data_IF_117489473083
#
_entry.id   IF_117489473083
#
_cell.length_a   1.000
_cell.length_b   1.000
_cell.length_c   1.000
_cell.angle_alpha   90.00
_cell.angle_beta   90.00
_cell.angle_gamma   90.00
#
_symmetry.space_group_name_H-M   'P 1'
#
loop_
_entity.id
_entity.type
_entity.pdbx_description
1 polymer ?
#
# COMPACT_ATOMS: atom_id res chain seq x y z
N UNK A 1 28.17 36.09 -29.75
CA UNK A 1 29.64 36.05 -30.05
C UNK A 1 30.22 34.81 -28.91
N UNK A 2 30.23 35.75 -27.89
CA UNK A 2 30.90 34.84 -26.54
C UNK A 2 30.06 34.27 -25.95
N UNK A 3 29.24 34.25 -25.86
CA UNK A 3 28.18 33.35 -25.55
C UNK A 3 27.59 31.79 -26.50
N UNK A 4 27.65 31.85 -27.42
CA UNK A 4 27.30 31.12 -28.41
C UNK A 4 28.63 30.27 -28.81
N UNK A 5 29.88 30.50 -28.81
CA UNK A 5 31.09 29.90 -28.51
C UNK A 5 30.90 29.20 -27.93
N UNK A 6 30.80 29.59 -26.72
CA UNK A 6 30.68 28.67 -25.27
C UNK A 6 29.50 27.55 -25.53
N UNK A 7 28.53 27.72 -26.12
CA UNK A 7 27.82 26.92 -26.26
C UNK A 7 28.17 25.92 -27.49
N UNK A 8 28.96 25.97 -28.40
CA UNK A 8 28.80 25.75 -29.56
C UNK A 8 30.06 24.51 -28.74
N UNK A 9 31.33 24.69 -28.33
CA UNK A 9 32.16 24.31 -27.47
C UNK A 9 31.74 23.17 -26.84
N UNK A 10 30.86 23.53 -25.96
CA UNK A 10 30.02 22.60 -24.57
C UNK A 10 29.12 21.22 -25.64
N UNK A 11 28.47 21.72 -26.98
CA UNK A 11 27.86 20.79 -27.32
C UNK A 11 28.95 19.55 -28.11
N UNK A 12 30.24 19.94 -28.52
CA UNK A 12 31.67 19.60 -29.34
C UNK A 12 31.91 18.65 -28.14
N UNK A 13 32.08 18.94 -26.84
CA UNK A 13 32.60 18.17 -25.93
C UNK A 13 32.00 17.27 -25.23
N UNK A 14 30.30 17.53 -25.30
CA UNK A 14 29.60 16.64 -25.16
C UNK A 14 29.13 15.46 -26.18
N UNK A 15 29.47 15.67 -27.68
CA UNK A 15 30.26 15.02 -28.30
C UNK A 15 31.07 13.94 -28.41
N UNK A 16 32.53 14.77 -27.65
CA UNK A 16 33.57 13.31 -27.25
C UNK A 16 32.81 12.68 -26.07
N UNK A 17 32.35 12.93 -24.86
CA UNK A 17 31.89 12.17 -24.41
C UNK A 17 31.54 11.36 -24.58
N UNK A 18 30.15 11.53 -25.84
CA UNK A 18 29.06 10.09 -26.43
C UNK A 18 30.32 9.12 -26.49
N UNK A 19 31.58 9.14 -27.41
CA UNK A 19 32.40 8.03 -27.90
C UNK A 19 33.27 7.67 -27.00
N UNK A 20 33.22 8.13 -25.20
CA UNK A 20 33.94 7.35 -24.33
C UNK A 20 35.44 7.23 -25.10
N UNK A 21 35.85 8.05 -25.83
CA UNK A 21 37.18 7.57 -26.95
C UNK A 21 38.41 8.10 -26.36
N UNK A 22 38.61 9.18 -25.06
CA UNK A 22 39.61 9.26 -24.20
C UNK A 22 39.83 8.79 -23.37
N UNK A 23 41.13 8.24 -23.17
CA UNK A 23 42.26 7.42 -22.59
C UNK A 23 41.46 5.88 -22.27
N UNK A 24 41.26 5.60 -23.78
CA UNK A 24 41.03 4.57 -24.59
C UNK A 24 42.17 3.92 -24.42
N UNK A 25 42.43 2.56 -24.02
CA UNK A 25 43.52 1.59 -24.58
C UNK A 25 43.81 1.49 -26.04
N UNK A 26 45.09 1.30 -26.57
CA UNK A 26 44.96 1.00 -27.99
C UNK A 26 44.25 0.22 -28.80
N UNK A 27 44.54 0.78 -30.20
CA UNK A 27 43.44 0.15 -30.78
C UNK A 27 44.44 -0.13 -32.47
N UNK A 28 44.55 -1.62 -32.47
CA UNK A 28 44.95 -1.80 -34.28
C UNK A 28 43.93 -1.41 -35.07
N UNK A 29 42.88 -0.90 -35.27
CA UNK A 29 41.99 -0.11 -36.55
C UNK A 29 42.44 1.38 -36.42
N UNK A 30 42.67 2.23 -35.72
CA UNK A 30 43.46 3.48 -35.58
C UNK A 30 44.56 3.35 -35.79
N UNK A 31 45.34 2.40 -35.24
CA UNK A 31 47.06 2.50 -35.68
C UNK A 31 47.47 2.07 -36.94
N UNK A 32 46.28 1.33 -37.88
CA UNK A 32 46.68 1.31 -38.87
C UNK A 32 46.75 2.67 -39.82
N UNK A 33 45.32 3.17 -39.17
CA UNK A 33 44.84 4.07 -39.76
C UNK A 33 46.41 5.72 -40.25
N UNK A 34 46.32 5.57 -38.45
CA UNK A 34 47.67 6.84 -38.93
C UNK A 34 48.94 6.01 -39.71
N UNK A 35 49.38 4.89 -39.48
CA UNK A 35 50.60 4.29 -40.13
C UNK A 35 49.88 4.51 -41.80
N UNK A 36 48.56 4.36 -42.45
CA UNK A 36 48.47 4.39 -43.52
C UNK A 36 48.74 5.92 -43.96
N UNK A 37 47.86 6.77 -43.56
CA UNK A 37 48.07 8.37 -44.07
C UNK A 37 49.80 8.69 -43.44
N UNK A 38 50.50 8.39 -43.18
CA UNK A 38 51.93 8.63 -42.81
C UNK A 38 52.91 8.08 -44.07
N UNK A 39 52.05 6.90 -44.49
CA UNK A 39 53.33 6.05 -45.51
C UNK A 39 52.59 6.74 -46.91
N UNK A 40 51.48 7.06 -47.53
CA UNK A 40 50.87 7.53 -48.63
C UNK A 40 51.10 8.83 -48.35
N UNK A 41 51.12 9.79 -47.58
CA UNK A 41 51.81 11.53 -47.35
C UNK A 41 53.27 11.49 -47.53
N UNK A 42 53.91 10.18 -47.49
CA UNK A 42 55.29 10.22 -47.44
C UNK A 42 56.11 10.90 -46.25
N UNK A 43 55.10 11.06 -45.10
CA UNK A 43 55.77 12.12 -44.44
C UNK A 43 56.08 11.38 -42.60
N UNK A 44 56.84 11.11 -41.65
CA UNK A 44 57.18 10.35 -40.83
C UNK A 44 56.15 10.22 -40.25
N UNK A 45 54.69 11.21 -39.67
CA UNK A 45 54.26 11.42 -38.66
C UNK A 45 52.79 11.42 -38.82
N UNK A 46 51.77 10.34 -38.99
CA UNK A 46 50.77 9.99 -39.23
C UNK A 46 49.93 9.63 -37.38
N UNK A 47 48.72 10.87 -37.20
CA UNK A 47 47.73 11.09 -35.83
C UNK A 47 46.44 10.84 -36.00
N UNK A 48 46.05 10.78 -35.14
CA UNK A 48 44.39 10.27 -35.34
C UNK A 48 44.16 11.16 -33.44
N UNK A 49 43.83 12.12 -33.44
CA UNK A 49 44.28 13.26 -32.92
C UNK A 49 42.20 13.29 -31.81
N UNK A 50 41.94 13.61 -30.55
CA UNK A 50 40.52 13.96 -30.17
C UNK A 50 40.82 15.06 -29.18
N UNK A 51 40.29 16.40 -29.43
CA UNK A 51 40.63 17.34 -28.39
C UNK A 51 39.72 17.70 -27.44
N UNK A 52 40.42 17.53 -26.39
CA UNK A 52 39.58 17.37 -24.90
C UNK A 52 39.13 18.98 -24.66
N UNK A 53 39.00 18.93 -23.11
CA UNK A 53 38.91 20.62 -22.72
C UNK A 53 40.08 21.24 -22.50
N UNK A 54 41.12 20.47 -21.86
CA UNK A 54 42.61 21.25 -21.66
C UNK A 54 43.97 20.51 -22.60
N UNK A 55 43.36 19.37 -23.07
CA UNK A 55 44.13 18.65 -24.20
C UNK A 55 44.43 18.29 -25.10
N UNK A 56 45.01 17.95 -26.39
CA UNK A 56 44.66 16.98 -27.53
C UNK A 56 45.44 15.32 -27.02
N UNK A 57 44.49 14.65 -27.21
CA UNK A 57 44.97 13.28 -26.70
C UNK A 57 45.05 12.43 -28.14
N UNK A 58 46.09 11.57 -28.06
CA UNK A 58 46.41 10.63 -29.67
C UNK A 58 45.83 9.76 -29.14
N UNK A 59 44.46 9.27 -29.89
CA UNK A 59 44.03 8.21 -29.73
C UNK A 59 44.72 6.95 -30.57
N UNK A 60 45.62 7.24 -31.54
CA UNK A 60 46.17 6.63 -32.05
C UNK A 60 47.96 7.50 -33.13
N UNK A 61 48.85 7.20 -32.77
CA UNK A 61 50.07 8.08 -33.49
C UNK A 61 51.13 7.21 -34.01
N UNK A 62 51.70 7.58 -35.21
CA UNK A 62 52.72 6.54 -35.78
C UNK A 62 53.93 7.92 -35.95
N UNK A 63 55.56 7.40 -35.80
CA UNK A 63 56.34 8.28 -36.18
C UNK A 63 56.59 8.82 -34.91
N UNK A 64 56.01 9.03 -33.75
CA UNK A 64 56.01 9.87 -32.39
C UNK A 64 55.95 8.99 -31.26
N UNK A 65 56.57 9.22 -30.11
CA UNK A 65 56.02 8.77 -28.89
C UNK A 65 55.69 9.64 -28.08
N UNK A 66 54.47 9.93 -28.19
CA UNK A 66 53.68 10.84 -27.39
C UNK A 66 52.54 10.65 -27.51
N UNK A 67 51.76 10.57 -26.29
CA UNK A 67 50.16 10.56 -26.16
C UNK A 67 49.57 11.34 -26.41
N UNK A 68 49.86 12.74 -26.19
CA UNK A 68 48.95 13.86 -25.43
C UNK A 68 50.13 14.78 -25.44
N UNK A 69 49.34 16.18 -25.62
CA UNK A 69 49.56 17.68 -25.78
C UNK A 69 49.05 18.43 -25.08
N UNK A 70 49.01 19.72 -24.76
CA UNK A 70 48.29 20.90 -23.85
C UNK A 70 47.65 21.25 -25.07
N UNK A 71 46.79 21.35 -25.45
CA UNK A 71 45.80 22.15 -26.12
C UNK A 71 46.03 23.41 -26.89
N UNK A 72 46.71 24.21 -26.49
CA UNK A 72 47.77 25.11 -26.99
C UNK A 72 48.43 25.53 -28.12
N UNK A 73 49.24 23.91 -27.81
CA UNK A 73 50.80 23.72 -28.21
C UNK A 73 50.03 22.94 -29.48
N UNK A 74 49.00 22.36 -30.08
CA UNK A 74 48.24 21.44 -31.11
C UNK A 74 48.02 22.35 -32.04
N UNK A 75 48.59 22.03 -33.28
CA UNK A 75 48.13 22.36 -34.70
C UNK A 75 46.25 22.10 -34.83
N UNK A 76 45.74 20.61 -34.24
CA UNK A 76 44.60 20.26 -34.23
C UNK A 76 43.78 21.04 -33.61
N UNK A 77 43.38 21.67 -32.80
CA UNK A 77 43.07 22.55 -32.12
C UNK A 77 42.23 23.71 -32.82
N UNK A 78 43.25 24.41 -33.88
CA UNK A 78 43.01 25.28 -34.74
C UNK A 78 42.18 24.09 -35.85
N UNK A 79 42.66 22.98 -36.09
CA UNK A 79 41.95 22.64 -37.03
C UNK A 79 40.09 22.22 -36.98
N UNK A 80 40.17 21.78 -35.73
CA UNK A 80 38.62 21.37 -35.65
C UNK A 80 37.67 22.99 -35.44
N UNK A 81 37.87 24.01 -35.72
CA UNK A 81 37.40 25.39 -35.68
C UNK A 81 36.88 25.60 -37.34
N UNK A 82 37.61 24.80 -38.38
CA UNK A 82 36.97 25.13 -39.72
C UNK A 82 36.30 23.35 -39.99
N UNK A 83 35.71 23.10 -41.23
CA UNK A 83 34.99 22.11 -41.58
C UNK A 83 35.85 21.63 -42.43
N UNK A 84 37.00 22.17 -43.24
CA UNK A 84 37.76 21.68 -44.66
C UNK A 84 39.17 21.03 -44.16
N UNK A 85 39.97 20.74 -44.62
CA UNK A 85 41.26 20.14 -44.86
C UNK A 85 42.16 21.70 -44.49
N UNK A 86 42.73 21.39 -42.96
CA UNK A 86 43.65 22.95 -42.60
C UNK A 86 44.81 22.25 -43.35
N UNK A 87 45.80 22.99 -43.91
CA UNK A 87 46.67 22.54 -44.61
C UNK A 87 48.04 23.76 -44.93
N UNK A 88 48.93 23.22 -44.06
CA UNK A 88 50.44 24.71 -43.81
C UNK A 88 51.62 23.38 -45.21
N UNK A 89 51.51 23.73 -45.79
CA UNK A 89 52.71 23.62 -46.67
C UNK A 89 54.06 23.77 -45.96
N UNK A 90 54.21 24.82 -45.68
CA UNK A 90 55.23 25.44 -44.86
C UNK A 90 54.86 26.32 -43.66
N UNK A 91 55.36 25.54 -42.47
CA UNK A 91 54.99 26.41 -41.55
C UNK A 91 56.24 27.04 -40.58
N UNK A 92 57.16 27.55 -41.35
CA UNK A 92 57.89 28.65 -40.52
C UNK A 92 58.05 29.88 -41.35
N UNK A 93 56.76 30.15 -42.43
CA UNK A 93 56.27 30.89 -43.15
C UNK A 93 54.79 31.11 -43.15
N UNK A 94 54.18 30.56 -42.53
CA UNK A 94 52.87 30.88 -42.29
C UNK A 94 52.45 31.47 -41.18
N UNK A 95 51.87 32.62 -41.34
CA UNK A 95 51.16 33.37 -40.01
C UNK A 95 50.43 32.24 -39.37
N UNK A 96 49.90 31.27 -39.69
CA UNK A 96 49.30 31.26 -39.21
C UNK A 96 50.01 30.24 -37.85
N UNK A 97 50.69 29.34 -38.01
CA UNK A 97 51.93 28.97 -37.20
C UNK A 97 52.81 29.48 -36.76
N UNK A 98 53.45 30.94 -37.22
CA UNK A 98 54.65 31.65 -36.41
C UNK A 98 54.82 31.21 -35.27
N UNK A 99 53.92 31.40 -34.26
CA UNK A 99 53.93 31.55 -32.89
C UNK A 99 53.65 29.93 -32.23
N UNK A 100 53.51 28.59 -33.18
CA UNK A 100 53.61 27.68 -32.38
C UNK A 100 54.99 27.25 -31.79
N UNK A 101 54.38 26.63 -30.91
CA UNK A 101 56.12 25.66 -30.08
C UNK A 101 56.27 24.63 -30.89
N UNK A 102 55.74 24.20 -31.86
CA UNK A 102 55.74 22.56 -32.40
C UNK A 102 57.11 23.15 -33.45
N UNK A 103 56.64 24.24 -33.91
CA UNK A 103 57.37 25.17 -35.34
C UNK A 103 58.80 25.37 -34.98
N UNK A 104 58.79 26.26 -33.66
CA UNK A 104 59.93 26.46 -33.27
C UNK A 104 60.92 25.78 -32.41
N UNK A 105 60.38 24.77 -31.66
CA UNK A 105 60.93 24.09 -30.71
C UNK A 105 61.15 22.58 -31.88
N UNK A 106 62.40 21.89 -30.63
CA UNK A 106 62.98 20.43 -31.61
C UNK A 106 62.17 19.11 -32.68
N UNK A 107 60.96 19.61 -32.29
CA UNK A 107 60.32 18.84 -33.46
C UNK A 107 60.34 19.69 -35.06
N UNK A 108 60.65 20.73 -35.09
CA UNK A 108 61.01 21.00 -36.46
C UNK A 108 59.61 20.94 -37.55
N UNK A 109 58.93 21.14 -36.94
CA UNK A 109 57.25 21.37 -38.02
C UNK A 109 57.52 21.81 -39.10
N UNK A 110 57.57 21.54 -40.17
CA UNK A 110 57.57 22.36 -41.34
C UNK A 110 56.00 22.27 -42.71
N UNK A 111 55.80 20.55 -42.34
CA UNK A 111 54.28 20.88 -43.21
C UNK A 111 53.28 19.81 -42.00
N UNK A 112 52.01 20.20 -42.47
CA UNK A 112 50.73 19.70 -41.34
C UNK A 112 49.74 19.71 -42.32
N UNK A 113 48.88 18.85 -42.66
CA UNK A 113 47.88 18.35 -43.21
C UNK A 113 47.10 17.72 -42.37
N UNK A 114 46.02 18.36 -42.10
CA UNK A 114 44.59 17.82 -40.91
C UNK A 114 42.94 17.92 -41.60
N UNK A 115 42.48 16.99 -41.75
CA UNK A 115 40.78 16.69 -42.05
C UNK A 115 40.29 16.64 -40.33
N UNK A 116 39.44 17.64 -40.34
CA UNK A 116 38.51 17.51 -39.08
C UNK A 116 37.95 15.70 -39.33
N UNK A 117 37.34 15.54 -37.75
CA UNK A 117 36.76 14.04 -37.54
C UNK A 117 35.45 14.51 -37.03
N UNK A 118 34.86 14.55 -38.08
CA UNK A 118 33.33 15.82 -37.80
C UNK A 118 32.29 14.15 -37.73
N UNK A 119 31.12 14.14 -36.80
CA UNK A 119 30.33 13.63 -36.84
C UNK A 119 29.37 14.03 -37.13
N UNK A 120 28.01 12.78 -37.37
CA UNK A 120 26.88 12.96 -38.10
C UNK A 120 25.80 14.21 -38.00
N UNK A 121 25.91 14.56 -36.60
CA UNK A 121 25.33 15.58 -36.39
C UNK A 121 26.34 16.99 -36.26
N UNK A 122 27.53 17.16 -36.99
CA UNK A 122 28.39 18.02 -37.11
C UNK A 122 29.22 19.52 -36.08
N UNK A 123 29.68 17.50 -35.20
CA UNK A 123 30.24 18.36 -34.04
C UNK A 123 31.86 17.24 -34.65
N UNK A 124 32.96 18.71 -34.24
CA UNK A 124 34.45 18.11 -35.00
C UNK A 124 35.40 17.74 -33.51
N UNK A 125 35.31 16.44 -33.27
CA UNK A 125 36.00 15.76 -32.42
C UNK A 125 37.78 15.76 -31.91
N UNK A 126 38.03 15.98 -32.82
CA UNK A 126 39.76 15.47 -33.30
C UNK A 126 40.24 16.24 -35.04
N UNK A 127 41.31 15.57 -35.31
CA UNK A 127 40.99 15.37 -36.58
C UNK A 127 42.41 14.14 -36.81
N UNK A 128 42.29 13.77 -37.96
CA UNK A 128 43.30 12.86 -38.41
C UNK A 128 44.77 13.77 -39.24
N UNK A 129 45.44 13.68 -38.93
CA UNK A 129 46.64 14.55 -39.52
C UNK A 129 47.87 14.31 -40.06
N UNK A 130 48.64 14.69 -40.57
CA UNK A 130 49.94 14.01 -40.77
C UNK A 130 50.99 15.29 -40.98
N UNK A 131 52.23 15.01 -40.10
CA UNK A 131 52.99 15.69 -39.90
C UNK A 131 54.48 15.74 -40.75
N UNK A 132 55.24 16.57 -41.36
CA UNK A 132 56.37 16.09 -41.82
C UNK A 132 57.45 17.37 -41.52
N UNK A 133 58.96 17.35 -41.06
CA UNK A 133 60.36 18.52 -41.25
C UNK A 133 60.29 19.04 -42.22
N UNK A 134 59.93 18.79 -43.51
CA UNK A 134 60.11 19.59 -45.04
C UNK A 134 58.73 19.91 -45.60
N UNK A 135 59.25 21.13 -45.68
CA UNK A 135 57.83 21.70 -46.53
C UNK A 135 57.25 20.68 -47.81
N UNK A 136 56.28 20.78 -47.92
CA UNK A 136 55.29 19.69 -49.18
C UNK A 136 54.12 20.74 -49.32
N UNK A 137 53.99 20.49 -50.73
CA UNK A 137 52.43 20.90 -51.50
C UNK A 137 51.65 18.77 -51.12
N UNK A 138 50.36 19.60 -51.25
CA UNK A 138 49.65 18.55 -51.31
C UNK A 138 49.01 18.25 -53.05
N UNK A 139 48.33 16.94 -53.46
CA UNK A 139 47.87 16.84 -54.37
C UNK A 139 46.13 16.95 -54.07
N UNK A 140 45.43 17.13 -55.35
CA UNK A 140 43.77 17.08 -54.80
C UNK A 140 43.38 15.49 -54.46
N UNK A 141 44.25 14.63 -55.30
CA UNK A 141 44.12 13.30 -54.82
C UNK A 141 44.49 12.95 -53.65
N UNK A 142 45.67 13.33 -52.51
CA UNK A 142 46.11 13.12 -51.75
C UNK A 142 45.29 13.34 -50.57
N UNK A 143 45.13 14.54 -50.72
CA UNK A 143 43.50 15.58 -49.96
C UNK A 143 42.19 14.50 -49.83
N UNK A 144 41.60 14.07 -50.91
CA UNK A 144 40.81 13.10 -51.22
C UNK A 144 41.26 11.39 -50.27
N UNK A 145 42.33 11.32 -50.18
CA UNK A 145 42.86 10.00 -49.41
C UNK A 145 42.75 10.72 -47.99
N UNK A 146 42.94 11.67 -47.47
CA UNK A 146 43.09 12.16 -46.10
C UNK A 146 41.68 12.20 -45.48
N UNK A 147 40.80 12.53 -46.46
CA UNK A 147 38.97 12.53 -45.99
C UNK A 147 38.78 11.01 -45.94
N UNK A 148 38.96 10.29 -47.14
CA UNK A 148 38.82 9.07 -47.01
C UNK A 148 38.62 8.56 -45.54
N UNK A 149 40.56 7.96 -45.13
CA UNK A 149 40.69 7.82 -43.93
C UNK A 149 40.13 8.78 -42.68
N UNK A 150 40.49 9.88 -42.90
CA UNK A 150 38.83 10.46 -41.59
C UNK A 150 37.78 10.07 -41.54
N UNK A 151 37.06 9.46 -42.53
CA UNK A 151 35.57 8.81 -42.49
C UNK A 151 35.54 7.70 -41.66
N UNK A 152 36.64 6.80 -42.46
CA UNK A 152 37.05 5.53 -41.56
C UNK A 152 36.91 5.69 -40.32
N UNK A 153 37.94 6.85 -39.59
CA UNK A 153 38.05 6.84 -38.10
C UNK A 153 36.89 6.98 -37.78
N UNK A 154 36.12 7.95 -38.12
CA UNK A 154 34.44 8.18 -37.73
C UNK A 154 33.61 6.66 -37.93
N UNK A 155 33.57 6.15 -38.64
CA UNK A 155 32.90 5.07 -39.22
C UNK A 155 32.94 4.05 -37.88
N UNK A 156 34.56 3.70 -37.54
CA UNK A 156 34.84 3.08 -36.40
C UNK A 156 34.72 3.49 -35.11
N UNK A 157 34.18 5.15 -34.94
CA UNK A 157 33.80 5.35 -34.03
C UNK A 157 32.30 5.29 -33.59
N UNK A 158 31.70 5.45 -34.72
CA UNK A 158 30.30 5.36 -34.93
C UNK A 158 29.46 4.07 -34.52
N UNK A 159 30.67 2.62 -35.16
CA UNK A 159 30.30 1.24 -34.90
C UNK A 159 30.45 1.03 -33.30
N UNK A 160 31.04 1.37 -32.64
CA UNK A 160 31.63 0.91 -31.52
C UNK A 160 30.52 1.84 -30.49
N UNK A 161 30.00 3.07 -30.50
CA UNK A 161 28.55 3.56 -30.22
C UNK A 161 27.60 2.47 -30.19
N UNK A 162 26.86 2.53 -31.18
CA UNK A 162 25.94 1.70 -31.93
C UNK A 162 26.26 0.19 -31.11
N UNK A 163 27.20 -0.31 -30.76
CA UNK A 163 27.06 -1.62 -30.15
C UNK A 163 27.13 -1.54 -28.88
N UNK A 164 27.99 -0.73 -28.07
CA UNK A 164 27.91 -0.15 -26.73
C UNK A 164 26.10 0.16 -26.63
N UNK A 165 25.48 1.13 -27.19
CA UNK A 165 24.26 1.17 -27.06
C UNK A 165 23.40 0.21 -27.11
N UNK A 166 23.07 -0.64 -28.10
CA UNK A 166 22.51 -1.90 -28.31
C UNK A 166 23.24 -3.40 -27.04
N UNK A 167 23.96 -3.16 -26.08
CA UNK A 167 24.24 -4.02 -25.41
C UNK A 167 23.79 -3.48 -24.37
N UNK A 168 23.94 -1.85 -23.84
CA UNK A 168 23.18 -1.30 -22.84
C UNK A 168 21.38 -0.98 -22.46
N UNK A 169 20.95 -1.48 -23.86
CA UNK A 169 19.52 -1.67 -24.24
C UNK A 169 18.92 -2.60 -24.00
N UNK A 170 19.84 -3.82 -24.26
CA UNK A 170 19.34 -5.31 -24.01
C UNK A 170 18.96 -5.60 -22.33
N UNK A 171 20.42 -5.41 -22.20
CA UNK A 171 20.66 -5.29 -20.37
C UNK A 171 19.90 -4.75 -19.82
N UNK A 172 18.88 -3.26 -19.98
CA UNK A 172 17.87 -2.87 -19.38
C UNK A 172 16.44 -3.80 -19.66
N UNK A 173 16.52 -3.79 -21.09
CA UNK A 173 15.10 -4.70 -21.80
C UNK A 173 15.05 -6.22 -20.42
N UNK A 174 16.05 -6.32 -20.55
CA UNK A 174 16.07 -8.03 -19.64
C UNK A 174 15.95 -7.91 -18.43
N UNK A 175 16.52 -6.60 -17.93
CA UNK A 175 15.80 -5.75 -16.32
C UNK A 175 14.43 -6.15 -16.09
N UNK A 176 13.88 -5.36 -17.03
CA UNK A 176 12.55 -5.03 -16.83
C UNK A 176 11.61 -5.89 -17.16
N UNK A 177 11.74 -7.33 -18.28
CA UNK A 177 11.32 -8.29 -18.41
C UNK A 177 11.61 -8.83 -17.02
N UNK A 178 12.38 -9.37 -16.10
CA UNK A 178 12.59 -10.06 -15.41
C UNK A 178 12.02 -9.46 -13.79
N UNK A 179 12.06 -7.89 -14.01
CA UNK A 179 11.03 -7.40 -12.71
C UNK A 179 9.61 -7.79 -12.77
N UNK A 180 9.24 -7.81 -14.10
CA UNK A 180 7.79 -7.84 -14.52
C UNK A 180 7.38 -9.36 -14.49
N UNK A 181 7.89 -10.44 -14.54
CA UNK A 181 8.14 -11.95 -14.51
C UNK A 181 7.83 -11.83 -13.27
N UNK A 182 8.87 -11.36 -12.20
CA UNK A 182 8.20 -11.71 -10.88
C UNK A 182 7.53 -10.87 -10.21
N UNK A 183 7.04 -9.76 -10.43
CA UNK A 183 6.12 -9.12 -9.98
C UNK A 183 4.41 -9.87 -10.42
N UNK A 184 4.77 -10.34 -11.48
CA UNK A 184 3.71 -11.40 -11.79
C UNK A 184 3.39 -12.90 -11.25
N UNK A 185 4.50 -13.21 -11.07
CA UNK A 185 4.31 -13.95 -10.15
C UNK A 185 4.12 -14.42 -8.68
N UNK A 186 4.54 -12.92 -7.72
CA UNK A 186 4.28 -12.67 -6.48
C UNK A 186 2.87 -12.37 -6.48
N UNK A 187 2.25 -12.10 -8.31
CA UNK A 187 0.44 -11.74 -8.06
C UNK A 187 -0.19 -12.68 -7.76
N UNK A 188 0.39 -13.91 -8.50
CA UNK A 188 -0.32 -14.79 -8.59
C UNK A 188 -0.35 -15.60 -7.39
N UNK A 189 1.00 -16.09 -6.44
CA UNK A 189 1.22 -16.55 -5.46
C UNK A 189 0.22 -15.92 -4.44
N UNK A 190 0.05 -14.79 -4.74
CA UNK A 190 -0.96 -13.72 -3.47
C UNK A 190 -2.33 -14.62 -3.95
N UNK A 191 -2.85 -14.15 -5.06
CA UNK A 191 -4.05 -14.73 -5.43
C UNK A 191 -4.68 -16.00 -4.88
N UNK A 192 -3.09 -16.86 -5.39
CA UNK A 192 -3.84 -18.74 -4.76
C UNK A 192 -3.57 -18.30 -2.84
N UNK A 193 -3.25 -18.12 -2.30
CA UNK A 193 -3.22 -18.32 -1.03
C UNK A 193 -4.18 -17.28 -0.46
N UNK A 194 -4.71 -16.22 -0.93
CA UNK A 194 -5.90 -15.04 -0.49
C UNK A 194 -7.21 -16.39 -0.61
N UNK A 195 -7.02 -17.45 -1.89
CA UNK A 195 -7.98 -18.28 -3.04
C UNK A 195 -8.04 -19.14 -1.36
N UNK A 196 -6.97 -19.88 -0.88
CA UNK A 196 -6.74 -20.88 -0.11
C UNK A 196 -7.29 -20.33 1.22
N UNK A 197 -6.95 -19.15 1.43
CA UNK A 197 -7.57 -18.99 3.26
C UNK A 197 -9.05 -18.58 3.18
N UNK A 198 -9.80 -18.50 2.22
CA UNK A 198 -11.33 -18.00 2.26
C UNK A 198 -12.00 -19.52 1.75
N UNK A 199 -11.09 -20.41 0.91
CA UNK A 199 -11.75 -21.95 1.31
C UNK A 199 -11.92 -22.69 2.43
N UNK A 200 -10.19 -22.36 2.93
CA UNK A 200 -10.26 -23.02 4.45
C UNK A 200 -11.36 -22.32 5.57
N UNK A 201 -11.49 -21.11 5.75
CA UNK A 201 -12.96 -20.10 6.10
C UNK A 201 -14.23 -21.05 5.95
N UNK A 202 -14.18 -21.15 4.77
CA UNK A 202 -15.39 -21.95 4.10
C UNK A 202 -15.88 -22.92 5.13
N UNK A 203 -14.57 -23.77 4.23
CA UNK A 203 -14.75 -25.59 4.83
C UNK A 203 -14.87 -25.84 6.70
N UNK A 204 -13.96 -24.88 7.43
CA UNK A 204 -14.32 -24.45 9.12
C UNK A 204 -15.60 -24.16 9.47
N UNK A 205 -16.46 -23.25 8.81
CA UNK A 205 -17.41 -22.95 9.15
C UNK A 205 -18.53 -24.19 8.56
N UNK A 206 -18.29 -24.45 7.78
CA UNK A 206 -19.38 -25.58 7.08
C UNK A 206 -19.25 -27.11 7.64
N UNK A 207 -17.64 -27.32 8.30
CA UNK A 207 -17.62 -28.18 8.78
C UNK A 207 -18.65 -28.05 10.49
N UNK A 208 -18.23 -27.04 10.89
CA UNK A 208 -19.17 -26.67 12.57
C UNK A 208 -20.68 -27.15 11.77
N UNK A 209 -21.61 -26.26 11.24
CA UNK A 209 -22.68 -26.39 10.46
C UNK A 209 -23.33 -27.71 10.66
N UNK A 210 -22.29 -28.66 9.77
CA UNK A 210 -22.21 -29.98 9.41
C UNK A 210 -23.06 -30.67 11.14
N UNK A 211 -22.31 -30.65 11.84
CA UNK A 211 -21.90 -31.49 13.12
C UNK A 211 -23.05 -31.13 14.09
N UNK A 212 -23.10 -29.48 13.65
CA UNK A 212 -24.38 -28.82 15.18
C UNK A 212 -23.03 -28.96 16.05
N UNK A 213 -22.16 -28.40 16.43
CA UNK A 213 -20.87 -28.48 17.06
C UNK A 213 -20.90 -27.26 17.86
N UNK A 214 -21.93 -26.26 17.65
CA UNK A 214 -21.92 -25.19 18.46
C UNK A 214 -23.07 -25.00 19.74
N UNK A 215 -21.94 -24.40 20.99
CA UNK A 215 -22.27 -24.80 22.16
C UNK A 215 -22.60 -23.47 22.95
N UNK A 216 -23.25 -23.28 24.01
CA UNK A 216 -23.90 -22.36 24.68
C UNK A 216 -23.49 -21.71 25.98
N UNK A 217 -22.78 -20.76 26.53
CA UNK A 217 -22.61 -20.60 27.69
C UNK A 217 -23.61 -19.70 27.97
N UNK A 218 -23.91 -19.06 29.07
CA UNK A 218 -24.74 -18.23 29.25
C UNK A 218 -24.47 -16.96 30.68
N UNK A 219 -24.79 -15.91 30.08
CA UNK A 219 -24.21 -14.79 31.12
C UNK A 219 -25.32 -14.24 32.02
N UNK A 220 -25.52 -14.16 33.19
CA UNK A 220 -26.57 -13.90 34.25
C UNK A 220 -26.52 -12.43 34.12
N UNK A 221 -28.06 -11.82 33.75
CA UNK A 221 -28.66 -10.45 33.47
C UNK A 221 -29.14 -10.19 35.32
N UNK A 222 -28.66 -9.30 35.96
CA UNK A 222 -29.43 -9.71 37.24
C UNK A 222 -29.98 -8.06 37.05
N UNK A 223 -30.86 -7.98 38.14
CA UNK A 223 -31.52 -7.12 38.89
C UNK A 223 -30.75 -6.09 39.76
N UNK A 224 -30.27 -5.13 39.83
CA UNK A 224 -29.31 -4.62 40.47
C UNK A 224 -29.39 -4.18 42.18
N UNK A 225 -31.32 -3.86 42.10
CA UNK A 225 -31.23 -4.10 43.90
C UNK A 225 -31.60 -4.96 44.38
N UNK A 226 -31.92 -6.35 43.91
CA UNK A 226 -32.17 -7.18 44.42
C UNK A 226 -30.75 -8.55 44.07
N UNK A 227 -30.61 -8.13 43.28
CA UNK A 227 -29.36 -9.09 42.74
C UNK A 227 -30.04 -10.74 42.48
N UNK A 228 -31.66 -10.73 41.76
CA UNK A 228 -32.05 -11.81 41.34
C UNK A 228 -31.79 -11.81 39.84
N UNK A 229 -31.29 -13.19 39.38
CA UNK A 229 -31.30 -13.14 37.97
C UNK A 229 -33.01 -13.17 37.15
N UNK A 230 -32.42 -12.05 36.60
CA UNK A 230 -33.86 -11.44 35.40
C UNK A 230 -34.15 -12.43 34.32
N UNK A 231 -32.57 -12.05 33.84
CA UNK A 231 -32.34 -12.78 32.23
C UNK A 231 -30.85 -13.59 32.33
N UNK A 232 -30.93 -14.24 31.11
CA UNK A 232 -29.11 -14.68 30.47
C UNK A 232 -29.61 -14.44 29.07
N UNK A 233 -28.25 -14.14 29.19
CA UNK A 233 -27.59 -13.78 27.14
C UNK A 233 -26.76 -15.06 27.27
N UNK A 234 -27.20 -15.73 25.85
CA UNK A 234 -26.77 -17.08 25.14
C UNK A 234 -26.03 -16.35 24.34
N UNK A 235 -24.20 -16.68 24.68
CA UNK A 235 -23.05 -16.33 24.41
C UNK A 235 -22.38 -17.77 23.59
N UNK A 236 -22.55 -18.04 22.05
CA UNK A 236 -22.19 -18.79 21.46
C UNK A 236 -20.32 -19.31 21.54
N UNK A 237 -20.54 -20.64 22.29
CA UNK A 237 -18.77 -21.28 21.67
C UNK A 237 -19.24 -22.11 20.49
N UNK A 238 -17.71 -21.78 19.68
CA UNK A 238 -17.31 -22.54 18.75
C UNK A 238 -15.90 -24.11 19.36
N UNK A 239 -16.06 -24.65 18.43
CA UNK A 239 -15.21 -25.81 18.33
C UNK A 239 -13.93 -25.93 18.09
N UNK A 240 -12.68 -26.22 19.14
CA UNK A 240 -11.52 -26.56 19.06
C UNK A 240 -11.16 -25.04 18.54
N UNK A 241 -10.76 -23.91 18.87
CA UNK A 241 -10.40 -22.61 18.70
C UNK A 241 -10.51 -22.17 19.89
N UNK A 242 -8.89 -20.93 19.55
CA UNK A 242 -8.69 -19.45 20.86
C UNK A 242 -9.68 -18.58 19.70
N UNK A 243 -9.79 -18.47 19.04
CA UNK A 243 -10.64 -17.30 18.22
C UNK A 243 -11.98 -17.16 19.09
N UNK A 244 -12.19 -15.80 19.20
CA UNK A 244 -13.81 -15.24 19.82
C UNK A 244 -14.92 -15.02 19.25
N UNK A 245 -15.76 -15.67 19.23
CA UNK A 245 -17.15 -15.50 18.78
C UNK A 245 -17.59 -14.72 17.44
N UNK A 246 -17.09 -13.35 17.60
CA UNK A 246 -17.27 -12.10 16.87
C UNK A 246 -16.82 -12.53 15.75
N UNK A 247 -15.25 -13.67 15.80
CA UNK A 247 -14.22 -13.29 14.52
C UNK A 247 -14.97 -14.48 13.64
N UNK A 248 -15.69 -15.53 14.80
CA UNK A 248 -16.58 -16.54 13.74
C UNK A 248 -17.74 -16.46 12.90
N UNK A 249 -18.31 -15.71 13.80
CA UNK A 249 -19.22 -14.52 12.64
C UNK A 249 -18.92 -13.55 11.57
N UNK A 250 -18.23 -12.84 11.63
CA UNK A 250 -17.24 -12.13 10.62
C UNK A 250 -16.43 -12.94 9.57
N UNK A 251 -16.51 -13.73 9.65
CA UNK A 251 -15.72 -15.09 8.94
C UNK A 251 -16.63 -15.65 8.15
N UNK A 252 -17.98 -15.94 8.97
CA UNK A 252 -19.12 -16.34 8.51
C UNK A 252 -19.36 -15.29 7.54
N UNK A 253 -20.06 -14.36 7.76
CA UNK A 253 -20.52 -13.00 6.84
C UNK A 253 -19.23 -12.67 5.34
N UNK A 254 -17.83 -13.09 5.78
CA UNK A 254 -16.97 -12.67 4.69
C UNK A 254 -17.33 -13.73 3.62
N UNK A 255 -17.64 -15.25 3.85
CA UNK A 255 -17.94 -16.28 3.27
C UNK A 255 -19.00 -16.74 2.49
N UNK A 256 -20.06 -15.77 2.72
CA UNK A 256 -21.09 -16.29 2.75
C UNK A 256 -22.21 -17.12 3.49
N UNK A 257 -21.78 -17.30 4.90
CA UNK A 257 -22.47 -18.40 5.29
C UNK A 257 -22.97 -17.92 6.94
N UNK A 258 -23.48 -16.21 6.99
CA UNK A 258 -23.13 -15.66 7.92
C UNK A 258 -24.58 -16.01 8.71
N UNK A 259 -25.55 -16.01 8.05
CA UNK A 259 -27.20 -16.24 8.12
C UNK A 259 -27.07 -17.75 8.77
N UNK A 260 -26.67 -18.84 8.29
CA UNK A 260 -26.63 -20.21 8.42
C UNK A 260 -25.97 -20.42 9.80
N UNK A 261 -25.12 -19.82 10.25
CA UNK A 261 -24.24 -19.49 11.30
C UNK A 261 -24.89 -19.17 12.61
N UNK A 262 -25.34 -17.93 12.13
CA UNK A 262 -26.48 -17.61 13.17
C UNK A 262 -27.54 -17.98 13.53
N UNK A 263 -28.28 -18.74 13.21
CA UNK A 263 -29.67 -19.38 12.28
C UNK A 263 -29.25 -20.54 13.68
N UNK A 264 -27.93 -21.20 13.61
CA UNK A 264 -27.66 -22.65 14.43
C UNK A 264 -27.67 -21.81 15.86
N UNK A 265 -26.67 -20.77 15.58
CA UNK A 265 -26.55 -20.18 16.83
C UNK A 265 -28.04 -20.15 17.89
N UNK A 266 -29.04 -19.31 16.92
CA UNK A 266 -30.13 -19.25 17.75
C UNK A 266 -30.76 -20.46 18.08
N UNK A 267 -30.79 -21.60 17.34
CA UNK A 267 -31.13 -23.07 17.52
C UNK A 267 -30.85 -23.32 18.81
N UNK A 268 -29.53 -23.27 18.87
CA UNK A 268 -28.42 -23.39 19.98
C UNK A 268 -28.91 -23.21 21.31
N UNK A 269 -29.27 -21.82 21.56
CA UNK A 269 -29.46 -21.00 22.48
C UNK A 269 -31.20 -21.30 23.28
N UNK A 270 -31.98 -21.06 22.20
CA UNK A 270 -32.91 -21.71 22.38
C UNK A 270 -33.27 -22.84 23.16
N UNK A 271 -32.72 -24.23 22.72
CA UNK A 271 -32.37 -25.34 23.52
C UNK A 271 -31.78 -25.15 24.93
N UNK A 272 -31.67 -23.44 25.51
CA UNK A 272 -31.65 -23.35 26.86
C UNK A 272 -32.43 -22.75 27.50
N UNK A 273 -33.14 -22.49 26.93
CA UNK A 273 -34.75 -21.26 27.64
C UNK A 273 -35.79 -22.52 28.99
N UNK A 274 -35.28 -23.63 28.45
CA UNK A 274 -36.04 -24.55 29.62
C UNK A 274 -34.87 -25.12 31.15
N UNK A 275 -34.04 -24.41 31.15
CA UNK A 275 -33.24 -24.81 31.97
C UNK A 275 -32.88 -22.79 32.87
N UNK A 276 -33.76 -22.49 32.53
CA UNK A 276 -33.68 -21.05 32.88
C UNK A 276 -34.65 -21.06 34.06
N UNK A 277 -34.82 -19.69 35.04
CA UNK A 277 -35.40 -19.34 36.64
C UNK A 277 -36.54 -19.22 35.70
N UNK A 278 -37.87 -20.15 36.73
CA UNK A 278 -38.97 -19.16 36.36
C UNK A 278 -39.36 -18.23 36.41
N UNK A 279 -40.00 -16.85 34.89
CA UNK A 279 -40.12 -15.79 34.87
C UNK A 279 -38.39 -15.25 34.45
N UNK A 280 -37.33 -15.90 34.51
CA UNK A 280 -36.37 -15.19 33.48
C UNK A 280 -36.81 -15.50 31.98
N UNK A 281 -35.94 -14.42 31.44
CA UNK A 281 -35.77 -14.08 29.69
C UNK A 281 -34.41 -15.05 28.95
N UNK A 282 -34.20 -15.30 28.00
CA UNK A 282 -33.39 -15.76 26.96
C UNK A 282 -32.79 -14.72 26.55
N UNK A 283 -31.67 -14.03 26.58
CA UNK A 283 -31.24 -12.90 25.72
C UNK A 283 -30.82 -13.44 24.47
N UNK A 284 -30.89 -13.51 22.63
CA UNK A 284 -30.47 -14.00 21.76
C UNK A 284 -29.65 -12.84 20.60
N UNK A 285 -28.71 -12.97 20.53
CA UNK A 285 -27.95 -12.12 19.18
C UNK A 285 -28.60 -12.50 17.79
N UNK A 286 -29.13 -11.07 17.22
CA UNK A 286 -29.45 -11.79 15.70
C UNK A 286 -29.27 -10.40 14.78
N UNK A 287 -28.42 -10.95 13.82
CA UNK A 287 -28.53 -9.42 12.99
C UNK A 287 -29.62 -9.11 12.47
N UNK A 288 -29.68 -7.87 11.65
CA UNK A 288 -30.80 -7.69 10.70
C UNK A 288 -31.35 -8.31 9.69
N UNK A 289 -30.33 -8.65 9.21
CA UNK A 289 -30.15 -9.83 8.01
C UNK A 289 -30.77 -11.03 8.76
N UNK A 290 -30.55 -11.66 9.58
CA UNK A 290 -31.17 -12.74 10.43
C UNK A 290 -32.98 -12.58 10.80
N UNK A 291 -32.75 -11.58 10.73
CA UNK A 291 -34.20 -10.91 11.97
C UNK A 291 -35.32 -10.84 10.53
N UNK A 292 -34.97 -10.07 9.33
CA UNK A 292 -35.71 -10.59 8.03
C UNK A 292 -36.02 -11.83 7.59
N UNK A 293 -35.11 -12.69 8.14
CA UNK A 293 -35.04 -14.47 7.97
C UNK A 293 -36.42 -14.96 7.95
N UNK A 294 -36.95 -15.67 7.10
CA UNK A 294 -38.25 -16.13 7.10
C UNK A 294 -38.04 -17.66 8.50
N UNK A 295 -36.75 -18.11 8.32
CA UNK A 295 -36.39 -19.38 9.10
C UNK A 295 -36.39 -18.75 10.32
N UNK A 296 -35.81 -17.46 10.79
CA UNK A 296 -36.08 -16.92 12.05
C UNK A 296 -36.75 -17.20 12.49
N UNK A 297 -37.80 -16.31 11.82
CA UNK A 297 -39.44 -16.24 11.85
C UNK A 297 -40.54 -17.54 12.78
N UNK A 298 -39.76 -18.59 12.22
CA UNK A 298 -40.84 -19.63 12.26
C UNK A 298 -39.85 -20.00 13.65
N UNK A 299 -38.53 -19.89 13.81
CA UNK A 299 -37.83 -20.46 15.05
C UNK A 299 -38.48 -19.64 16.31
N UNK A 300 -38.74 -18.58 16.10
CA UNK A 300 -39.16 -17.87 17.08
C UNK A 300 -40.37 -17.90 17.37
N UNK A 301 -41.54 -18.09 16.28
CA UNK A 301 -42.95 -18.63 16.79
C UNK A 301 -42.92 -19.69 17.38
N UNK A 302 -42.44 -20.56 17.34
CA UNK A 302 -42.51 -22.09 17.73
C UNK A 302 -41.66 -21.84 19.37
N UNK A 303 -40.96 -20.64 19.36
CA UNK A 303 -40.70 -20.68 21.02
C UNK A 303 -41.16 -20.18 22.07
N UNK A 304 -41.50 -19.88 23.01
CA UNK A 304 -42.43 -18.96 24.25
C UNK A 304 -41.75 -17.77 24.06
N UNK A 305 -42.07 -17.31 23.19
CA UNK A 305 -42.06 -15.60 22.88
C UNK A 305 -41.97 -14.84 24.25
N UNK A 306 -42.89 -14.54 24.68
CA UNK A 306 -42.82 -13.83 26.55
C UNK A 306 -41.56 -14.32 27.29
N UNK A 307 -40.67 -14.84 26.59
CA UNK A 307 -38.99 -15.46 27.62
C UNK A 307 -37.92 -15.13 26.81
N UNK A 308 -38.50 -14.85 25.43
CA UNK A 308 -37.38 -14.18 24.50
C UNK A 308 -36.86 -12.63 24.61
N UNK A 309 -35.44 -12.48 24.67
CA UNK A 309 -35.11 -10.87 24.15
C UNK A 309 -34.37 -11.17 22.93
N UNK A 310 -34.77 -10.37 22.05
CA UNK A 310 -34.02 -10.81 20.96
C UNK A 310 -33.01 -8.94 21.03
N UNK A 311 -31.74 -9.25 20.70
CA UNK A 311 -30.72 -8.08 20.61
C UNK A 311 -30.50 -8.15 18.99
N UNK A 312 -30.40 -6.60 18.89
CA UNK A 312 -30.47 -6.35 17.63
C UNK A 312 -28.27 -5.93 17.62
N UNK A 313 -28.03 -6.56 16.89
CA UNK A 313 -26.59 -6.67 16.97
C UNK A 313 -26.20 -4.66 16.34
N UNK A 314 -24.94 -4.54 16.17
CA UNK A 314 -25.06 -2.59 16.09
C UNK A 314 -23.88 -2.48 14.84
N UNK A 315 -23.43 -3.44 14.87
CA UNK A 315 -22.36 -3.29 13.60
C UNK A 315 -22.80 -3.86 12.16
N UNK A 316 -24.41 -4.14 11.96
CA UNK A 316 -25.13 -4.36 10.85
C UNK A 316 -25.89 -3.54 10.11
N UNK A 317 -25.61 -2.94 8.60
CA UNK A 317 -26.25 -2.25 8.05
C UNK A 317 -27.85 -2.03 7.83
N UNK A 318 -28.79 -1.81 8.37
CA UNK A 318 -29.70 -2.16 8.43
C UNK A 318 -30.42 -1.12 6.48
N UNK A 319 -30.57 -1.62 5.72
CA UNK A 319 -31.49 -1.73 4.76
C UNK A 319 -32.42 -0.75 5.09
N UNK A 320 -32.98 -1.13 5.40
CA UNK A 320 -35.12 -0.88 5.58
C UNK A 320 -35.36 -1.04 7.30
N UNK A 321 -35.54 -0.05 7.80
CA UNK A 321 -36.34 0.33 8.89
C UNK A 321 -37.64 -0.38 8.85
N UNK A 322 -38.20 -0.37 8.14
CA UNK A 322 -39.71 -0.55 7.54
C UNK A 322 -39.72 -1.97 7.86
N UNK A 323 -39.12 -3.06 6.37
CA UNK A 323 -38.83 -4.11 6.67
C UNK A 323 -38.11 -4.73 7.82
N UNK A 324 -37.95 -4.06 8.38
CA UNK A 324 -37.16 -5.17 9.84
C UNK A 324 -38.30 -4.85 10.78
N UNK A 325 -39.29 -3.45 10.62
CA UNK A 325 -40.14 -2.85 11.78
C UNK A 325 -41.33 -4.44 11.23
N UNK A 326 -41.28 -4.22 10.45
CA UNK A 326 -42.31 -5.72 9.56
C UNK A 326 -42.07 -7.06 9.94
N UNK A 327 -40.86 -7.59 9.66
CA UNK A 327 -40.47 -8.68 10.02
C UNK A 327 -40.64 -8.77 12.25
N UNK A 328 -39.97 -7.47 12.29
CA UNK A 328 -40.47 -7.62 14.10
C UNK A 328 -41.92 -7.54 14.50
N UNK A 329 -42.82 -7.41 14.18
CA UNK A 329 -43.76 -7.10 14.41
C UNK A 329 -44.78 -8.67 14.48
N UNK A 330 -45.21 -9.98 13.84
CA UNK A 330 -45.51 -11.08 14.38
C UNK A 330 -44.64 -11.75 15.73
N UNK A 331 -43.67 -11.22 15.75
CA UNK A 331 -42.73 -11.55 16.82
C UNK A 331 -43.08 -10.98 18.17
N UNK A 332 -42.73 -9.73 18.10
CA UNK A 332 -43.25 -8.94 19.32
C UNK A 332 -45.32 -9.36 19.55
N UNK A 333 -45.71 -9.83 18.71
CA UNK A 333 -47.26 -10.55 18.74
C UNK A 333 -47.09 -11.32 19.94
N UNK A 334 -46.44 -12.14 20.15
CA UNK A 334 -46.21 -13.38 20.75
C UNK A 334 -45.37 -12.98 21.74
N UNK A 335 -44.58 -12.08 22.07
CA UNK A 335 -44.40 -11.51 23.42
C UNK A 335 -42.94 -10.88 23.10
N UNK A 336 -41.84 -11.81 21.96
CA UNK A 336 -40.71 -11.32 21.75
C UNK A 336 -40.46 -10.07 22.01
N UNK A 337 -39.40 -9.60 23.29
CA UNK A 337 -39.03 -8.39 23.54
C UNK A 337 -38.00 -7.82 22.63
N UNK A 338 -37.67 -6.85 22.08
CA UNK A 338 -36.49 -6.14 21.81
C UNK A 338 -35.35 -5.21 22.18
N UNK A 339 -34.05 -5.94 22.37
CA UNK A 339 -33.25 -5.17 22.63
C UNK A 339 -32.08 -4.26 21.51
N UNK A 340 -31.46 -3.26 21.93
CA UNK A 340 -30.56 -2.69 20.98
C UNK A 340 -29.03 -2.85 21.96
N UNK A 341 -28.18 -3.46 21.35
CA UNK A 341 -26.94 -3.71 21.92
C UNK A 341 -26.23 -2.07 22.17
N UNK A 342 -24.86 -1.74 23.01
CA UNK A 342 -23.55 -1.65 22.83
C UNK A 342 -24.21 0.28 22.53
N UNK A 343 -25.43 0.44 23.00
CA UNK A 343 -26.13 2.06 23.24
C UNK A 343 -24.81 3.20 24.12
N UNK A 344 -24.45 4.15 23.06
CA UNK A 344 -23.62 4.94 23.46
C UNK A 344 -21.80 5.00 22.63
N UNK A 345 -21.77 3.55 22.54
CA UNK A 345 -20.72 3.03 21.08
C UNK A 345 -20.54 4.04 19.87
N UNK A 346 -21.79 4.62 19.09
CA UNK A 346 -21.75 4.95 18.07
C UNK A 346 -23.07 5.86 17.82
N UNK A 347 -23.42 6.10 16.59
CA UNK A 347 -24.59 6.74 15.99
C UNK A 347 -25.52 5.94 15.18
N UNK A 348 -25.24 4.64 15.31
CA UNK A 348 -26.13 3.54 14.79
C UNK A 348 -27.32 2.61 15.45
N UNK A 349 -26.58 2.61 16.46
CA UNK A 349 -27.52 2.21 17.83
C UNK A 349 -28.56 3.33 17.88
N UNK A 350 -28.41 4.61 18.33
CA UNK A 350 -29.04 5.82 18.59
C UNK A 350 -30.14 5.52 17.29
N UNK A 351 -30.01 5.33 16.20
CA UNK A 351 -31.14 5.24 14.93
C UNK A 351 -31.18 3.67 14.89
N UNK A 352 -30.91 3.45 15.48
CA UNK A 352 -31.98 1.89 15.96
C UNK A 352 -33.40 2.16 17.13
N UNK A 353 -32.64 2.87 18.21
CA UNK A 353 -33.55 3.12 19.30
C UNK A 353 -34.94 3.91 19.00
N UNK A 354 -34.34 5.29 18.06
CA UNK A 354 -35.67 5.96 17.39
C UNK A 354 -36.41 4.94 16.59
N UNK A 355 -36.31 4.16 15.63
CA UNK A 355 -36.61 3.69 14.71
C UNK A 355 -37.63 2.39 14.90
N UNK A 356 -36.95 1.92 16.41
CA UNK A 356 -37.61 0.22 16.10
C UNK A 356 -38.07 0.33 17.25
N UNK A 357 -38.11 1.33 18.76
CA UNK A 357 -38.31 1.45 19.58
C UNK A 357 -38.61 -0.34 20.57
N UNK A 358 -37.38 -0.26 20.92
CA UNK A 358 -37.03 -1.61 21.64
C UNK A 358 -36.92 -1.49 22.69
N UNK A 359 -37.62 -2.45 23.74
CA UNK A 359 -38.20 -3.32 24.88
C UNK A 359 -36.79 -2.75 25.94
N UNK A 360 -35.73 -3.09 25.47
CA UNK A 360 -34.28 -2.86 26.16
C UNK A 360 -33.48 -1.88 25.79
N UNK A 361 -32.47 -1.26 26.41
CA UNK A 361 -31.52 -0.45 25.68
C UNK A 361 -30.17 -0.91 26.67
N UNK A 362 -29.07 -1.94 25.65
CA UNK A 362 -28.23 -2.32 26.67
C UNK A 362 -26.96 -1.11 26.87
N UNK A 363 -26.27 -0.98 27.87
CA UNK A 363 -25.13 0.33 27.59
C UNK A 363 -23.95 -0.42 27.40
N UNK A 364 -23.42 0.10 26.82
CA UNK A 364 -22.43 -0.48 26.02
C UNK A 364 -20.73 -0.25 27.08
N UNK A 365 -20.12 -1.36 27.23
CA UNK A 365 -18.85 -1.19 28.38
C UNK A 365 -17.77 -0.29 28.78
N UNK A 366 -18.07 0.68 27.62
CA UNK A 366 -16.90 1.82 27.53
C UNK A 366 -18.04 2.66 27.84
N UNK A 367 -19.02 2.65 28.41
CA UNK A 367 -19.82 3.58 29.19
C UNK A 367 -19.74 3.31 30.74
N UNK A 368 -20.17 1.80 30.83
CA UNK A 368 -20.04 1.33 32.41
C UNK A 368 -18.66 1.44 32.73
N UNK A 369 -17.66 0.57 32.30
CA UNK A 369 -16.53 1.10 32.77
C UNK A 369 -15.79 2.49 33.60
N UNK A 370 -15.64 2.61 34.45
CA UNK A 370 -15.22 3.75 35.35
C UNK A 370 -15.89 5.12 35.62
N UNK A 371 -17.54 3.97 35.74
CA UNK A 371 -18.39 5.46 35.37
C UNK A 371 -18.25 6.03 37.42
N UNK A 372 -18.04 4.97 37.91
CA UNK A 372 -17.88 5.67 39.38
C UNK A 372 -16.63 6.74 39.52
N UNK A 373 -16.00 6.73 38.72
CA UNK A 373 -15.21 8.25 38.39
C UNK A 373 -14.95 9.18 37.57
N UNK A 374 -15.88 8.91 36.53
CA UNK A 374 -15.69 9.95 35.60
C UNK A 374 -17.43 10.45 35.30
N UNK A 375 -17.09 11.96 35.55
CA UNK A 375 -18.39 12.41 35.74
C UNK A 375 -19.52 12.94 34.09
N UNK A 376 -18.28 12.55 32.99
CA UNK A 376 -19.20 12.64 31.74
C UNK A 376 -19.93 11.28 31.45
N UNK A 377 -19.21 10.08 31.63
CA UNK A 377 -19.98 9.10 31.91
C UNK A 377 -21.21 8.82 32.61
N UNK A 378 -21.21 8.84 34.34
CA UNK A 378 -22.35 8.99 35.16
C UNK A 378 -23.51 10.11 34.13
N UNK A 379 -23.02 11.41 33.63
CA UNK A 379 -23.78 11.86 33.16
C UNK A 379 -24.63 11.72 31.89
N UNK A 380 -23.99 11.19 30.53
CA UNK A 380 -24.60 10.12 29.58
C UNK A 380 -25.08 9.33 30.12
N UNK A 381 -24.85 8.25 31.17
CA UNK A 381 -25.66 7.28 31.27
C UNK A 381 -26.95 7.14 31.87
N UNK A 382 -26.86 8.64 32.98
CA UNK A 382 -28.22 9.51 33.49
C UNK A 382 -29.01 9.94 31.64
N UNK A 383 -28.46 10.41 31.04
CA UNK A 383 -29.25 11.18 29.86
C UNK A 383 -30.24 9.77 29.18
N UNK A 384 -29.11 8.75 29.28
CA UNK A 384 -29.81 7.72 28.49
C UNK A 384 -30.85 6.65 29.26
N UNK A 385 -30.59 6.85 30.35
CA UNK A 385 -31.74 6.31 31.67
C UNK A 385 -33.31 7.32 31.17
N UNK A 386 -32.91 8.63 31.00
CA UNK A 386 -34.25 9.24 31.23
C UNK A 386 -34.56 9.30 30.10
N UNK A 387 -33.97 9.41 28.86
CA UNK A 387 -34.39 8.60 27.57
C UNK A 387 -34.90 7.44 27.14
N UNK A 388 -34.34 6.23 28.18
CA UNK A 388 -35.09 4.99 28.11
C UNK A 388 -36.95 4.57 28.69
N UNK A 389 -37.08 6.12 29.68
CA UNK A 389 -38.04 6.19 30.48
C UNK A 389 -38.81 6.85 29.45
N UNK A 390 -38.84 7.80 28.81
CA UNK A 390 -39.39 8.48 28.24
C UNK A 390 -40.00 7.59 26.64
N UNK A 391 -39.35 6.44 26.12
CA UNK A 391 -39.48 5.91 25.28
C UNK A 391 -40.43 4.72 25.97
N UNK A 392 -40.32 4.14 27.65
CA UNK A 392 -40.53 2.68 28.34
C UNK A 392 -39.87 1.82 27.79
N UNK A 393 -38.56 2.02 27.75
CA UNK A 393 -37.50 0.84 27.20
C UNK A 393 -36.58 0.75 28.64
N UNK A 394 -36.34 -0.60 28.73
CA UNK A 394 -35.34 -0.66 30.30
C UNK A 394 -34.40 -0.73 30.09
N UNK A 395 -33.60 -0.28 30.82
CA UNK A 395 -31.78 -0.04 30.59
C UNK A 395 -30.89 -1.38 31.59
N UNK A 396 -29.93 -1.70 30.71
CA UNK A 396 -29.14 -2.56 31.43
C UNK A 396 -27.84 -2.16 31.01
N UNK A 397 -26.89 -2.49 32.25
CA UNK A 397 -25.69 -1.83 32.12
C UNK A 397 -24.87 -3.29 31.93
N UNK A 398 -23.71 -3.02 30.72
CA UNK A 398 -23.19 -4.10 30.45
C UNK A 398 -21.70 -4.34 30.57
N UNK A 399 -20.94 -4.80 31.23
CA UNK A 399 -19.35 -5.05 31.57
C UNK A 399 -18.91 -4.05 32.98
N UNK A 400 -19.83 -4.84 33.77
CA UNK A 400 -19.54 -4.74 35.16
C UNK A 400 -18.38 -5.03 35.70
N UNK A 401 -17.68 -4.42 36.38
CA UNK A 401 -16.75 -5.80 36.72
C UNK A 401 -15.94 -5.47 38.01
N UNK A 402 -16.71 -4.16 38.39
CA UNK A 402 -16.21 -3.91 39.94
C UNK A 402 -17.48 -3.25 40.67
N UNK A 403 -17.28 -3.16 42.46
CA UNK A 403 -18.03 -2.86 43.26
C UNK A 403 -18.76 -1.60 42.67
N UNK A 404 -17.28 -0.60 43.07
CA UNK A 404 -17.95 0.76 42.74
C UNK A 404 -18.67 0.87 41.53
N UNK A 405 -18.49 0.49 40.28
CA UNK A 405 -19.14 0.40 39.04
C UNK A 405 -20.62 0.11 39.31
N UNK A 406 -20.97 -0.98 39.83
CA UNK A 406 -22.21 -1.42 40.18
C UNK A 406 -22.88 -0.36 41.41
N UNK A 407 -22.14 0.07 42.65
CA UNK A 407 -22.97 0.89 43.44
C UNK A 407 -23.27 2.04 42.67
N UNK A 408 -22.40 2.90 41.96
CA UNK A 408 -22.64 3.72 41.72
C UNK A 408 -23.88 3.64 40.46
N UNK A 409 -24.09 3.15 39.37
CA UNK A 409 -25.14 2.21 38.71
C UNK A 409 -26.22 1.83 39.34
N UNK A 410 -26.35 1.91 40.38
CA UNK A 410 -27.55 1.70 41.68
C UNK A 410 -28.21 2.37 42.16
N UNK A 411 -26.74 3.82 42.40
CA UNK A 411 -26.96 5.27 42.55
C UNK A 411 -27.90 6.23 41.93
N UNK A 412 -27.48 5.95 40.50
CA UNK A 412 -27.95 6.47 39.38
C UNK A 412 -29.46 5.71 38.67
N UNK A 413 -30.19 4.66 39.50
CA UNK A 413 -31.41 4.26 39.44
C UNK A 413 -31.41 3.35 37.82
N UNK A 414 -29.81 2.76 37.44
CA UNK A 414 -30.06 1.40 36.97
C UNK A 414 -30.83 0.54 37.39
N UNK A 415 -31.87 -0.11 36.46
CA UNK A 415 -32.83 -1.25 36.79
C UNK A 415 -31.47 -2.37 36.81
N UNK A 416 -30.98 -2.81 35.94
CA UNK A 416 -30.57 -3.93 34.98
C UNK A 416 -28.92 -3.98 35.07
N UNK A 417 -28.17 -5.55 35.38
CA UNK A 417 -27.37 -5.35 34.35
C UNK A 417 -26.33 -6.61 34.51
N UNK A 418 -25.15 -6.49 34.29
CA UNK A 418 -24.43 -7.48 33.47
C UNK A 418 -22.88 -6.97 33.58
N UNK A 419 -21.70 -8.26 33.62
CA UNK A 419 -20.39 -8.56 33.97
C UNK A 419 -20.09 -8.87 34.71
N UNK A 420 -18.48 -9.09 34.76
CA UNK A 420 -17.92 -10.09 35.58
C UNK A 420 -17.77 -10.36 37.17
N UNK A 421 -18.43 -8.84 37.11
CA UNK A 421 -18.28 -8.62 39.17
C UNK A 421 -20.17 -9.99 39.56
N UNK A 422 -20.69 -9.67 38.48
CA UNK A 422 -22.36 -10.20 38.76
C UNK A 422 -22.43 -11.68 38.14
N UNK A 423 -21.61 -12.06 37.47
CA UNK A 423 -21.28 -13.66 37.10
C UNK A 423 -20.78 -13.62 35.51
N UNK A 424 -20.22 -14.43 35.57
CA UNK A 424 -19.47 -14.90 34.11
C UNK A 424 -19.57 -15.73 33.52
N UNK A 425 -19.92 -15.09 32.35
CA UNK A 425 -20.61 -16.83 30.93
C UNK A 425 -19.87 -17.90 31.40
N UNK A 426 -20.93 -18.74 31.56
CA UNK A 426 -20.29 -20.14 32.12
C UNK A 426 -21.78 -20.94 31.68
N UNK A 427 -21.63 -22.30 31.64
CA UNK A 427 -22.13 -23.07 31.71
C UNK A 427 -23.68 -23.47 33.08
N UNK A 428 -24.89 -23.16 32.60
CA UNK A 428 -25.70 -22.66 34.00
C UNK A 428 -26.58 -24.38 34.67
N UNK A 429 -26.30 -24.58 35.48
CA UNK A 429 -26.53 -26.03 36.10
C UNK A 429 -28.23 -25.73 35.66
N UNK A 430 -28.50 -27.53 35.68
CA UNK A 430 -29.92 -27.33 35.48
C UNK A 430 -31.12 -27.07 36.78
N UNK A 431 -31.89 -26.42 36.61
CA UNK A 431 -32.69 -25.76 38.23
C UNK A 431 -32.88 -26.91 38.74
N UNK A 432 -32.79 -27.39 40.07
CA UNK A 432 -33.03 -28.15 41.10
C UNK A 432 -34.87 -27.49 41.51
N UNK A 433 -35.56 -28.75 41.49
CA UNK A 433 -37.29 -28.72 41.57
C UNK A 433 -37.70 -28.01 43.03
N UNK A 434 -36.67 -26.84 43.24
CA UNK A 434 -37.21 -26.75 44.88
C UNK A 434 -36.90 -25.03 45.15
N UNK A 435 -38.07 -24.12 45.07
CA UNK A 435 -38.86 -22.83 45.27
C UNK A 435 -38.37 -21.82 44.63
N UNK A 436 -39.17 -20.18 45.22
CA UNK A 436 -40.38 -20.61 45.64
C UNK A 436 -41.26 -19.03 44.44
N UNK A 437 -42.32 -19.22 44.41
CA UNK A 437 -43.43 -18.19 43.40
C UNK A 437 -43.27 -16.95 43.39
N UNK A 438 -43.07 -16.69 41.86
CA UNK A 438 -43.99 -15.44 41.36
C UNK A 438 -43.31 -14.44 41.82
N UNK A 439 -42.28 -13.32 40.99
CA UNK A 439 -41.75 -11.68 40.94
C UNK A 439 -43.04 -11.02 40.48
N UNK A 440 -44.05 -10.03 41.21
CA UNK A 440 -44.88 -9.61 40.33
C UNK A 440 -43.76 -8.01 40.37
N UNK A 441 -44.07 -7.88 38.83
CA UNK A 441 -43.11 -6.69 38.07
C UNK A 441 -43.55 -5.54 38.58
N UNK A 442 -42.78 -4.69 39.10
CA UNK A 442 -43.20 -3.04 39.66
C UNK A 442 -43.58 -2.26 38.63
N UNK A 443 -44.69 -1.12 38.84
CA UNK A 443 -45.40 -0.59 37.67
C UNK A 443 -43.96 0.43 37.54
N UNK A 444 -44.13 0.81 36.71
CA UNK A 444 -43.54 2.30 36.35
C UNK A 444 -43.55 3.55 37.08
N UNK A 445 -42.98 4.18 37.97
CA UNK A 445 -43.46 4.99 39.01
C UNK A 445 -43.56 6.26 37.77
N UNK A 446 -44.95 6.55 37.99
CA UNK A 446 -45.16 7.89 37.54
C UNK A 446 -44.90 8.86 39.03
N UNK A 447 -44.11 10.09 38.98
CA UNK A 447 -44.11 11.37 39.37
C UNK A 447 -42.30 11.37 39.30
N UNK A 448 -42.71 13.01 38.72
CA UNK A 448 -41.77 13.95 39.16
C UNK A 448 -43.09 15.22 39.12
N UNK A 449 -43.36 15.43 40.02
CA UNK A 449 -44.22 16.75 40.29
C UNK A 449 -43.66 18.15 39.93
N UNK A 450 -44.16 18.95 39.73
CA UNK A 450 -43.96 20.37 39.32
C UNK A 450 -43.25 20.80 40.12
N UNK A 451 -42.35 21.44 39.33
CA UNK A 451 -41.94 22.67 39.87
C UNK A 451 -42.36 23.66 39.91
N UNK A 452 -42.92 24.36 41.03
CA UNK A 452 -44.01 25.85 40.78
C UNK A 452 -42.85 27.03 40.14
N UNK A 453 -43.23 27.94 39.14
CA UNK A 453 -43.00 29.26 39.03
C UNK A 453 -44.50 29.71 38.89
#
# INVERSE_FOLDING_TARGET
>A
MEREQVETERQRLAAVARYEILDSPPDGAFDRISALAARLFQVPIGIVSIVDRDRIWFKSHHGIEVEQIDREDGLCASAILQDELWLVTDAQIDPRTLANPLVAGEMGLRFYAGVPLTTHDGHNLGTLCVLGQQPREVTEDEVNVLRDLAAIVMDELELRLSARKTVDLEAELRRNAEDQANSLLARYAAQEAASHEVAERRARIAGTLRRDDITMVLQPIMDLETLQVVGMEALARFPGTSQPPNEWFADAASVGLGLELELAAVRAALLQIDRLPPGAYLAINASPATIVSPELQELLLAAPGGRILLELTEHAHVPSYQELSDALAPLRAVGVRLAVDDAGAGFASLQHILNLRPDTIKLDTSLTSGINVDPARRALATALLIFGWDISAEIVAEGIETAEELETLRALGVPYGQGYYLGRPGPYPPVSAEAPSAVARRPVRDSVTAVSE
#
